data_IF_807163897249
#
_entry.id   IF_807163897249
#
_cell.length_a   1.000
_cell.length_b   1.000
_cell.length_c   1.000
_cell.angle_alpha   90.00
_cell.angle_beta   90.00
_cell.angle_gamma   90.00
#
_symmetry.space_group_name_H-M   'P 1'
#
loop_
_entity.id
_entity.type
_entity.pdbx_description
1 polymer ?
#
# COMPACT_ATOMS: atom_id res chain seq x y z
N UNK A 1 11.49 6.93 -8.82
CA UNK A 1 11.56 5.35 -8.26
C UNK A 1 10.70 4.29 -8.53
N UNK A 2 10.74 3.53 -8.17
CA UNK A 2 9.73 2.30 -8.46
C UNK A 2 9.27 1.46 -7.22
N UNK A 3 7.92 1.10 -7.02
CA UNK A 3 7.31 0.23 -6.74
C UNK A 3 7.85 -0.90 -5.93
N UNK A 4 7.24 -1.29 -5.12
CA UNK A 4 8.48 -2.36 -4.59
C UNK A 4 7.46 -3.30 -3.63
N UNK A 5 7.82 -4.53 -3.71
CA UNK A 5 6.63 -5.75 -2.53
C UNK A 5 7.84 -6.64 -2.35
N UNK A 6 7.35 -6.79 -1.14
CA UNK A 6 8.56 -7.83 -0.55
C UNK A 6 8.58 -9.18 -1.10
N UNK A 7 9.72 -9.86 -1.09
CA UNK A 7 9.45 -11.63 -1.50
C UNK A 7 8.17 -12.16 -0.24
N UNK A 8 8.44 -12.22 0.84
CA UNK A 8 7.25 -12.65 1.71
C UNK A 8 5.63 -12.31 1.69
N UNK A 9 5.58 -10.81 1.04
CA UNK A 9 4.17 -10.46 0.79
C UNK A 9 3.90 -11.47 -0.36
N UNK A 10 4.86 -11.40 -1.61
CA UNK A 10 4.60 -11.98 -2.86
C UNK A 10 4.58 -13.36 -2.66
N UNK A 11 5.03 -13.74 -1.78
CA UNK A 11 5.03 -15.65 -1.34
C UNK A 11 3.80 -15.85 -1.09
N UNK A 12 3.12 -15.24 0.23
CA UNK A 12 1.71 -14.94 0.48
C UNK A 12 0.49 -15.31 -0.46
N UNK A 13 0.28 -13.84 -1.26
CA UNK A 13 -0.55 -13.67 -2.07
C UNK A 13 -0.32 -15.45 -3.35
N UNK A 14 0.82 -15.65 -3.55
CA UNK A 14 1.03 -16.27 -4.64
C UNK A 14 0.32 -17.72 -3.82
N UNK A 15 0.33 -17.78 -2.60
CA UNK A 15 -0.32 -18.78 -2.03
C UNK A 15 -1.75 -18.99 -2.18
N UNK A 16 -2.42 -17.64 -2.06
CA UNK A 16 -3.79 -17.42 -1.84
C UNK A 16 -3.88 -17.60 -3.56
N UNK A 17 -3.27 -17.41 -4.49
CA UNK A 17 -3.65 -17.35 -6.32
C UNK A 17 -3.64 -19.21 -6.27
N UNK A 18 -2.94 -19.85 -5.71
CA UNK A 18 -2.48 -21.38 -5.93
C UNK A 18 -3.74 -21.91 -4.72
N UNK A 19 -4.34 -21.40 -4.61
CA UNK A 19 -5.21 -22.21 -3.66
C UNK A 19 -6.44 -22.21 -4.23
N UNK A 20 -6.67 -20.69 -5.37
CA UNK A 20 -7.60 -20.54 -5.76
C UNK A 20 -8.04 -21.23 -6.90
N UNK A 21 -9.03 -21.18 -7.55
CA UNK A 21 -9.18 -22.32 -9.07
C UNK A 21 -10.65 -21.11 -9.70
N UNK A 22 -11.13 -20.01 -9.43
CA UNK A 22 -11.92 -19.76 -10.53
C UNK A 22 -11.18 -18.07 -10.32
N UNK A 23 -10.61 -17.72 -9.71
CA UNK A 23 -9.80 -16.15 -9.66
C UNK A 23 -8.82 -15.82 -9.01
N UNK A 24 -7.98 -14.98 -9.48
CA UNK A 24 -6.82 -14.87 -8.78
C UNK A 24 -6.32 -13.35 -8.74
N UNK A 25 -5.18 -13.13 -8.00
CA UNK A 25 -4.82 -11.30 -8.30
C UNK A 25 -3.61 -11.48 -8.95
N UNK A 26 -4.27 -10.83 -10.03
CA UNK A 26 -3.35 -10.93 -11.51
C UNK A 26 -2.17 -10.18 -11.55
N UNK A 27 -1.86 -9.31 -10.79
CA UNK A 27 -0.87 -8.20 -10.76
C UNK A 27 -0.03 -8.17 -9.69
N UNK A 28 1.19 -7.79 -9.50
CA UNK A 28 1.63 -7.57 -8.34
C UNK A 28 1.50 -6.35 -8.16
N UNK A 29 0.59 -5.33 -8.58
CA UNK A 29 0.21 -4.24 -8.26
C UNK A 29 -1.11 -4.55 -7.74
N UNK A 30 -2.22 -5.67 -7.51
CA UNK A 30 -2.99 -6.05 -6.48
C UNK A 30 -2.68 -5.99 -5.39
N UNK A 31 -1.91 -7.09 -5.24
CA UNK A 31 -1.20 -7.36 -4.07
C UNK A 31 -0.56 -5.65 -2.98
N UNK A 32 -0.14 -5.18 -3.91
CA UNK A 32 0.57 -3.81 -3.42
C UNK A 32 -0.16 -3.33 -2.98
N UNK A 33 -1.70 -2.85 -3.35
CA UNK A 33 -2.53 -2.30 -3.42
C UNK A 33 -2.99 -2.55 -2.42
N UNK A 34 -4.09 -3.89 -2.01
CA UNK A 34 -3.84 -4.13 -0.71
C UNK A 34 -3.46 -4.20 0.44
N UNK A 35 -1.95 -4.12 -0.08
CA UNK A 35 -1.19 -4.46 1.34
C UNK A 35 -0.68 -2.54 1.70
N UNK A 36 -1.06 -1.84 0.83
CA UNK A 36 -0.54 -0.82 0.96
C UNK A 36 -2.03 -0.14 1.72
N UNK A 37 -3.26 -0.28 1.41
CA UNK A 37 -4.37 -0.07 2.25
C UNK A 37 -5.01 -0.37 3.36
N UNK A 38 -4.24 -1.87 3.81
CA UNK A 38 -3.89 -2.14 5.30
C UNK A 38 -3.32 -1.67 6.41
N UNK A 39 -1.40 -1.39 5.58
CA UNK A 39 -1.20 -0.22 5.97
C UNK A 39 -1.57 0.99 6.47
N UNK A 40 -1.98 2.29 5.38
CA UNK A 40 -2.62 3.58 5.28
C UNK A 40 -3.83 3.27 6.68
N UNK A 41 -4.31 2.32 6.54
CA UNK A 41 -6.05 1.72 7.17
C UNK A 41 -5.06 2.07 8.69
N UNK A 42 -4.41 1.29 9.22
CA UNK A 42 -3.71 1.25 10.40
C UNK A 42 -2.85 2.41 10.65
N UNK A 43 -3.19 3.56 10.02
CA UNK A 43 -1.63 4.63 10.32
C UNK A 43 -0.62 4.40 10.38
N UNK A 44 0.03 3.17 9.76
CA UNK A 44 1.01 2.31 10.26
C UNK A 44 2.34 2.41 8.69
N UNK A 45 3.25 2.89 8.83
CA UNK A 45 4.42 2.05 8.25
C UNK A 45 5.42 1.71 8.74
N UNK A 46 6.80 0.83 7.90
CA UNK A 46 7.39 0.69 8.28
C UNK A 46 8.70 1.29 8.41
N UNK A 47 9.64 1.42 9.57
CA UNK A 47 10.80 2.78 8.76
C UNK A 47 11.52 2.38 7.19
N UNK A 48 11.99 3.94 7.27
CA UNK A 48 12.00 3.89 5.47
C UNK A 48 13.52 2.85 5.38
N UNK A 49 14.37 2.56 6.67
CA UNK A 49 15.72 1.46 6.07
C UNK A 49 14.88 0.09 6.10
N UNK A 50 13.56 -0.16 6.57
CA UNK A 50 12.92 -1.51 6.10
C UNK A 50 11.86 -1.69 5.12
N UNK A 51 12.02 -0.68 4.26
CA UNK A 51 11.38 -0.54 2.77
C UNK A 51 12.13 -1.74 2.08
N UNK A 52 11.41 -2.74 1.25
CA UNK A 52 11.96 -3.82 0.52
C UNK A 52 12.98 -3.35 -0.61
N UNK A 53 14.20 -3.85 -0.53
CA UNK A 53 15.39 -3.16 -1.38
C UNK A 53 14.72 -3.01 -2.87
N UNK A 54 15.53 -2.18 -3.25
CA UNK A 54 15.32 -2.15 -5.15
C UNK A 54 15.65 -3.31 -6.19
N UNK A 55 16.22 -4.24 -5.34
CA UNK A 55 15.78 -5.70 -6.19
C UNK A 55 14.60 -6.29 -6.09
N UNK A 56 13.37 -6.03 -5.65
CA UNK A 56 11.72 -6.02 -5.57
C UNK A 56 11.27 -5.29 -6.02
N UNK A 57 11.83 -4.15 -7.17
CA UNK A 57 10.63 -3.40 -7.39
C UNK A 57 9.78 -4.12 -8.63
N UNK A 58 8.93 -3.91 -9.12
CA UNK A 58 7.83 -4.52 -9.82
C UNK A 58 7.75 -3.35 -11.46
N UNK A 59 6.99 -2.84 -10.48
CA UNK A 59 6.44 -1.25 -11.37
C UNK A 59 7.37 -0.10 -11.05
N UNK A 60 7.67 1.04 -12.12
CA UNK A 60 7.69 2.24 -11.97
C UNK A 60 6.68 3.33 -12.62
N UNK A 61 5.76 3.07 -12.74
CA UNK A 61 3.92 3.59 -13.19
C UNK A 61 2.80 2.59 -12.22
N UNK A 62 1.65 3.61 -12.17
CA UNK A 62 0.31 2.95 -11.90
C UNK A 62 0.10 1.84 -12.91
N UNK A 63 -0.58 0.89 -12.97
CA UNK A 63 -0.56 0.12 -14.23
C UNK A 63 -2.22 0.95 -14.85
N UNK A 64 -2.96 0.84 -16.21
CA UNK A 64 -4.21 1.46 -16.49
C UNK A 64 -5.44 1.26 -15.76
N UNK A 65 -5.65 -0.32 -15.01
CA UNK A 65 -6.76 -0.59 -14.11
C UNK A 65 -7.07 0.37 -13.52
N UNK A 66 -6.01 1.12 -12.37
CA UNK A 66 -5.77 1.59 -11.33
C UNK A 66 -5.68 3.56 -11.40
N UNK A 67 -5.63 3.42 -12.93
CA UNK A 67 -5.49 5.02 -13.26
C UNK A 67 -6.51 6.30 -12.82
N UNK A 68 -7.76 5.81 -13.01
CA UNK A 68 -9.05 6.28 -11.94
C UNK A 68 -8.32 6.54 -10.73
N UNK A 69 -8.20 5.63 -9.81
CA UNK A 69 -8.40 5.21 -8.80
C UNK A 69 -6.80 5.87 -7.89
N UNK A 70 -5.77 6.16 -8.47
CA UNK A 70 -4.21 6.54 -7.87
C UNK A 70 -4.80 8.13 -7.25
N UNK A 71 -5.62 9.01 -7.42
CA UNK A 71 -5.09 10.02 -6.47
C UNK A 71 -6.47 9.80 -5.46
N UNK A 72 -7.39 8.46 -5.38
CA UNK A 72 -8.08 8.22 -4.16
C UNK A 72 -6.59 7.51 -3.09
N UNK A 73 -6.03 6.55 -4.12
CA UNK A 73 -4.64 5.95 -3.24
C UNK A 73 -3.90 7.30 -2.54
N UNK A 74 -3.67 8.46 -3.48
CA UNK A 74 -2.96 9.42 -2.79
C UNK A 74 -3.60 10.26 -2.13
N UNK A 75 -4.82 10.60 -2.07
CA UNK A 75 -5.46 11.28 -0.68
C UNK A 75 -5.40 10.56 0.46
N UNK A 76 -5.73 8.80 0.38
CA UNK A 76 -5.60 8.03 1.46
C UNK A 76 -3.99 8.39 2.20
N UNK A 77 -3.32 8.56 1.60
CA UNK A 77 -1.40 8.34 2.25
C UNK A 77 -1.46 9.80 2.71
N UNK A 78 -1.81 10.96 1.95
CA UNK A 78 -1.49 12.63 2.47
C UNK A 78 -2.53 12.20 3.79
N UNK A 79 -3.65 11.83 4.02
CA UNK A 79 -4.44 11.92 5.44
C UNK A 79 -3.76 10.97 6.54
N UNK A 80 -3.13 10.31 6.41
CA UNK A 80 -2.11 8.39 6.35
C UNK A 80 -1.32 9.59 7.30
N UNK A 81 -0.32 10.22 6.47
CA UNK A 81 0.96 11.09 7.17
C UNK A 81 0.71 12.31 7.67
N UNK A 82 -0.21 13.03 7.47
CA UNK A 82 -0.65 13.90 8.01
C UNK A 82 -0.72 13.40 9.52
N UNK A 83 -2.04 12.15 9.92
CA UNK A 83 -2.19 12.43 10.89
C UNK A 83 -1.30 11.25 11.64
N UNK A 84 -0.68 10.83 10.99
CA UNK A 84 0.87 9.78 11.91
C UNK A 84 1.91 11.01 12.15
N UNK A 85 2.25 12.12 11.32
CA UNK A 85 2.93 13.21 11.63
C UNK A 85 2.33 14.26 12.58
N UNK A 86 1.41 14.72 13.15
CA UNK A 86 0.71 14.55 14.27
C UNK A 86 0.53 16.51 13.85
N UNK A 87 0.07 16.95 12.58
CA UNK A 87 -0.09 17.89 11.43
C UNK A 87 -1.25 18.58 12.01
N UNK A 88 -2.10 19.56 12.42
CA UNK A 88 -3.18 20.00 12.65
C UNK A 88 -3.81 20.21 11.43
N UNK A 89 -4.93 20.27 11.17
CA UNK A 89 -5.99 19.88 9.99
C UNK A 89 -6.31 21.65 9.44
N UNK A 90 -5.97 22.23 10.51
CA UNK A 90 -6.09 24.04 10.44
C UNK A 90 -4.55 24.61 9.84
N UNK A 91 -3.48 23.42 9.78
CA UNK A 91 -2.38 24.09 9.20
C UNK A 91 -1.93 23.94 7.76
N UNK A 92 -2.57 24.55 7.02
CA UNK A 92 -2.76 24.25 5.64
C UNK A 92 -1.47 24.68 5.09
N UNK A 93 -0.48 25.22 5.44
CA UNK A 93 0.75 25.27 4.98
C UNK A 93 1.50 24.24 4.95
N UNK A 94 1.51 23.79 5.98
CA UNK A 94 2.47 22.57 6.51
C UNK A 94 1.62 21.18 5.76
N UNK A 95 0.80 21.16 5.76
CA UNK A 95 -0.09 19.80 4.76
C UNK A 95 0.17 20.36 3.46
N UNK A 96 0.13 21.38 2.69
CA UNK A 96 0.52 21.90 1.81
C UNK A 96 2.24 21.28 1.50
N UNK A 97 2.78 21.62 2.40
CA UNK A 97 4.22 21.36 2.11
C UNK A 97 4.61 19.63 1.96
N UNK A 98 3.92 19.01 2.78
CA UNK A 98 3.87 17.54 2.84
C UNK A 98 2.84 17.22 1.64
N UNK A 99 2.10 17.61 1.66
CA UNK A 99 1.80 17.25 -0.58
C UNK A 99 2.86 17.73 -1.57
N UNK A 100 3.46 18.53 -1.39
CA UNK A 100 4.58 18.82 -2.45
C UNK A 100 5.88 17.83 -2.05
N UNK A 101 6.10 17.39 -1.07
CA UNK A 101 7.12 16.32 -0.65
C UNK A 101 6.64 15.14 -0.83
N UNK A 102 5.42 14.20 -1.41
CA UNK A 102 4.57 13.59 -1.44
C UNK A 102 4.63 13.36 -3.03
N UNK A 103 3.80 14.55 -3.75
CA UNK A 103 3.72 14.43 -5.17
C UNK A 103 4.52 15.38 -6.20
N UNK A 104 4.36 14.66 -7.50
CA UNK A 104 5.26 15.19 -8.21
C UNK A 104 4.75 14.81 -9.76
N UNK A 105 4.10 16.31 -10.44
CA UNK A 105 3.37 16.55 -11.60
C UNK A 105 4.17 16.11 -12.37
N UNK A 106 5.05 15.56 -13.00
CA UNK A 106 6.03 15.20 -13.88
C UNK A 106 6.39 13.84 -13.79
N UNK A 107 6.59 12.98 -12.54
CA UNK A 107 6.76 11.80 -12.95
C UNK A 107 5.40 11.13 -13.20
N UNK A 108 6.08 9.95 -13.67
CA UNK A 108 5.48 8.67 -14.78
C UNK A 108 4.17 7.89 -13.16
N UNK A 109 4.34 7.85 -11.82
CA UNK A 109 3.92 7.64 -11.15
C UNK A 109 2.39 8.89 -10.32
N UNK A 110 2.95 9.73 -10.49
CA UNK A 110 2.55 11.43 -10.06
C UNK A 110 2.77 11.07 -8.49
N UNK A 111 3.62 10.52 -7.96
CA UNK A 111 4.69 10.89 -6.56
C UNK A 111 5.92 11.06 -6.78
N UNK A 112 6.59 12.11 -6.20
CA UNK A 112 7.68 12.07 -6.09
C UNK A 112 8.30 10.63 -5.64
N UNK A 113 9.96 10.61 -5.56
CA UNK A 113 10.84 9.49 -5.09
C UNK A 113 10.19 9.32 -3.65
N UNK A 114 10.42 10.27 -2.71
CA UNK A 114 9.61 10.14 -1.53
C UNK A 114 8.41 9.72 -1.25
N UNK A 115 7.45 9.93 -2.08
CA UNK A 115 6.09 9.06 -2.22
C UNK A 115 5.85 8.28 -2.74
N UNK A 116 6.75 7.37 -3.35
CA UNK A 116 6.97 6.08 -3.46
C UNK A 116 7.89 5.18 -2.55
N UNK A 117 8.29 5.98 -1.77
CA UNK A 117 9.12 5.14 -0.81
C UNK A 117 8.25 5.38 0.18
N UNK A 118 7.47 6.54 0.96
CA UNK A 118 6.63 6.21 1.74
C UNK A 118 5.41 5.24 1.32
N UNK A 119 4.66 5.44 0.50
CA UNK A 119 3.98 3.85 -0.02
C UNK A 119 4.61 2.68 -0.12
N UNK A 120 5.38 2.18 -0.45
CA UNK A 120 6.14 1.45 0.07
C UNK A 120 6.51 0.61 1.18
N UNK A 121 6.47 1.54 1.69
CA UNK A 121 6.75 1.31 3.74
C UNK A 121 5.88 1.24 4.35
N UNK A 122 4.03 1.77 3.57
CA UNK A 122 2.80 1.19 4.16
C UNK A 122 2.68 0.00 3.13
N UNK A 123 2.87 0.04 2.28
CA UNK A 123 2.62 -1.77 2.09
C UNK A 123 3.57 -2.43 2.41
N UNK A 124 4.97 -2.32 2.68
CA UNK A 124 4.91 -3.37 3.77
C UNK A 124 5.12 -3.54 4.91
N UNK A 125 4.45 -2.52 5.68
CA UNK A 125 3.61 -2.77 7.11
C UNK A 125 2.28 -3.58 6.96
N UNK A 126 1.67 -3.20 5.74
CA UNK A 126 0.53 -3.65 5.47
C UNK A 126 0.36 -5.03 5.46
N UNK A 127 1.51 -5.26 4.72
CA UNK A 127 1.56 -6.92 3.95
C UNK A 127 1.79 -7.69 5.05
N UNK A 128 2.47 -7.28 6.09
CA UNK A 128 2.86 -7.95 7.59
C UNK A 128 1.98 -8.12 8.29
N UNK A 129 0.86 -7.18 8.39
CA UNK A 129 -0.24 -7.03 9.44
C UNK A 129 -1.47 -8.15 8.49
N UNK A 130 -1.30 -8.17 7.23
CA UNK A 130 -2.34 -9.33 6.51
C UNK A 130 -1.77 -10.43 6.92
N UNK A 131 -0.32 -10.96 6.92
CA UNK A 131 0.15 -12.11 7.12
C UNK A 131 0.21 -12.43 8.44
N UNK A 132 0.03 -11.53 9.27
CA UNK A 132 0.18 -12.12 10.70
C UNK A 132 -1.26 -12.88 11.19
N UNK A 133 -2.68 -11.69 10.41
CA UNK A 133 -3.69 -12.32 11.53
C UNK A 133 -4.42 -13.03 10.59
N UNK A 134 -4.22 -13.14 8.76
CA UNK A 134 -5.36 -13.91 8.00
C UNK A 134 -4.11 -15.15 7.54
N UNK A 135 -4.34 -16.59 8.15
CA UNK A 135 -3.64 -17.15 8.64
C UNK A 135 -4.78 -18.69 8.80
N UNK A 136 -4.22 -20.05 8.05
CA UNK A 136 -3.98 -20.29 7.05
C UNK A 136 -4.20 -19.74 5.78
N UNK A 137 -3.33 -19.31 4.69
CA UNK A 137 -4.04 -18.92 3.71
C UNK A 137 -4.98 -19.02 2.78
N UNK A 138 -6.05 -18.88 2.80
CA UNK A 138 -7.45 -19.48 2.29
C UNK A 138 -7.49 -18.91 0.82
N UNK A 139 -8.50 -19.47 0.01
CA UNK A 139 -8.73 -18.93 -1.20
C UNK A 139 -9.15 -17.74 -1.26
N UNK A 140 -9.22 -17.03 -2.64
CA UNK A 140 -8.93 -15.88 -3.06
C UNK A 140 -10.97 -15.56 -2.51
N UNK A 141 -11.73 -15.33 -2.53
CA UNK A 141 -13.29 -15.37 -2.03
C UNK A 141 -13.38 -15.21 -0.63
N UNK A 142 -12.59 -16.12 0.13
CA UNK A 142 -12.61 -15.90 1.83
C UNK A 142 -11.27 -15.24 2.30
N UNK A 143 -10.49 -15.03 1.29
CA UNK A 143 -9.37 -13.85 1.87
C UNK A 143 -10.21 -12.71 1.75
N UNK A 144 -10.62 -12.20 0.20
CA UNK A 144 -11.34 -10.99 0.54
C UNK A 144 -12.79 -11.03 1.50
N UNK A 145 -13.21 -11.49 2.24
CA UNK A 145 -13.81 -11.57 3.57
C UNK A 145 -13.74 -11.39 4.44
N UNK A 146 -12.48 -12.28 4.92
CA UNK A 146 -11.38 -12.15 5.70
C UNK A 146 -10.73 -10.78 5.97
N UNK A 147 -10.21 -10.15 4.78
CA UNK A 147 -9.13 -9.00 4.77
C UNK A 147 -10.43 -7.50 4.86
N UNK A 148 -11.74 -8.06 4.21
CA UNK A 148 -12.76 -6.77 4.85
C UNK A 148 -13.15 -6.90 6.27
N UNK A 149 -13.16 -7.48 7.31
CA UNK A 149 -13.11 -7.82 8.41
C UNK A 149 -11.99 -7.35 9.02
N UNK A 150 -10.89 -7.89 8.51
CA UNK A 150 -9.43 -7.09 9.11
C UNK A 150 -9.30 -5.26 8.99
N UNK A 151 -9.84 -5.02 7.90
CA UNK A 151 -9.52 -3.87 7.82
C UNK A 151 -10.60 -2.89 8.58
N UNK A 152 -11.56 -4.01 9.07
CA UNK A 152 -12.46 -3.19 10.13
C UNK A 152 -11.96 -2.89 11.63
N UNK A 153 -11.88 -4.17 11.53
CA UNK A 153 -10.78 -4.01 13.28
C UNK A 153 -9.80 -3.61 13.08
N UNK A 154 -8.90 -2.78 12.00
CA UNK A 154 -8.13 -1.64 12.09
C UNK A 154 -8.94 -0.44 12.23
N UNK A 155 -9.09 -0.26 13.63
CA UNK A 155 -9.66 1.26 14.09
C UNK A 155 -8.17 2.08 14.21
N UNK A 156 -8.94 3.36 13.59
CA UNK A 156 -8.37 4.58 13.53
C UNK A 156 -7.83 4.82 15.10
#
# INVERSE_FOLDING_TARGET
MSFRLSKEARSYFGNINKASSLNELETDWDKYYLSAMAGIKARSRVPDDEEPPASQQFLDYVIPAYDDQKYEIYGSLIVAEVEREGIPWGQKEEIRQLMLNLLDSESNTRLSDNGIQVLNCYAEKGSRLIRSEIKPQPQLDEFLELYYDFLDDLED
#
